data_IF_087062823738
#
_entry.id   IF_087062823738
#
_cell.length_a   1.000
_cell.length_b   1.000
_cell.length_c   1.000
_cell.angle_alpha   90.00
_cell.angle_beta   90.00
_cell.angle_gamma   90.00
#
_symmetry.space_group_name_H-M   'P 1'
#
loop_
_entity.id
_entity.type
_entity.pdbx_description
1 polymer ?
#
# COMPACT_ATOMS: atom_id res chain seq x y z
N UNK A 1 17.82 24.36 6.27
CA UNK A 1 17.66 23.25 5.15
C UNK A 1 16.32 23.04 5.08
N UNK A 2 14.79 23.40 5.22
CA UNK A 2 13.58 22.77 5.42
C UNK A 2 14.35 21.71 3.99
N UNK A 3 14.00 20.52 4.41
CA UNK A 3 14.15 19.04 4.08
C UNK A 3 12.69 19.36 2.90
N UNK A 4 12.54 19.93 1.82
CA UNK A 4 11.49 19.89 1.50
C UNK A 4 10.48 18.79 1.19
N UNK A 5 9.56 18.75 1.28
CA UNK A 5 8.97 17.08 1.45
C UNK A 5 8.47 16.92 0.12
N UNK A 6 9.14 15.80 -0.56
CA UNK A 6 9.10 15.08 -1.94
C UNK A 6 7.54 15.38 -1.83
N UNK A 7 6.94 15.86 -3.64
CA UNK A 7 5.52 15.65 -3.90
C UNK A 7 5.23 14.85 -4.11
N UNK A 8 4.34 14.54 -3.44
CA UNK A 8 3.28 12.96 -3.49
C UNK A 8 2.55 13.26 -4.74
N UNK A 9 2.98 11.75 -5.65
CA UNK A 9 2.22 12.05 -6.92
C UNK A 9 1.65 10.43 -7.17
N UNK A 10 0.82 10.32 -8.19
CA UNK A 10 0.31 8.92 -8.16
C UNK A 10 0.50 8.33 -9.34
N UNK A 11 1.42 7.41 -9.23
CA UNK A 11 1.96 6.50 -10.41
C UNK A 11 0.73 6.30 -11.48
N UNK A 12 1.28 6.16 -13.07
CA UNK A 12 0.70 5.84 -13.60
C UNK A 12 0.68 4.38 -13.88
N UNK A 13 1.04 3.67 -13.30
CA UNK A 13 0.92 2.02 -13.36
C UNK A 13 1.21 1.20 -12.04
N UNK A 14 0.53 0.34 -11.76
CA UNK A 14 1.10 -0.45 -10.25
C UNK A 14 1.85 -1.57 -11.25
N UNK A 15 3.25 -1.59 -10.46
CA UNK A 15 4.37 -2.14 -11.34
C UNK A 15 4.38 -3.33 -10.22
N UNK A 16 5.43 -4.34 -10.28
CA UNK A 16 5.30 -5.38 -10.00
C UNK A 16 6.09 -5.45 -8.38
N UNK A 17 7.23 -4.65 -8.54
CA UNK A 17 7.70 -3.58 -7.57
C UNK A 17 6.96 -3.16 -6.43
N UNK A 18 6.21 -2.45 -6.70
CA UNK A 18 5.05 -1.86 -6.05
C UNK A 18 4.13 -3.49 -4.78
N UNK A 19 3.81 -3.96 -6.05
CA UNK A 19 3.08 -5.45 -5.66
C UNK A 19 4.32 -6.18 -4.24
N UNK A 20 5.28 -6.33 -4.22
CA UNK A 20 6.29 -6.59 -3.85
C UNK A 20 6.35 -5.86 -2.45
N UNK A 21 6.75 -4.68 -2.79
CA UNK A 21 6.60 -3.30 -1.14
C UNK A 21 5.33 -4.03 -0.52
N UNK A 22 4.42 -3.96 -1.32
CA UNK A 22 3.06 -4.02 -0.48
C UNK A 22 2.99 -5.70 0.09
N UNK A 23 3.69 -6.78 -0.46
CA UNK A 23 3.32 -8.04 0.03
C UNK A 23 4.14 -8.01 1.42
N UNK A 24 5.55 -7.64 1.23
CA UNK A 24 5.77 -7.68 2.25
C UNK A 24 5.73 -6.47 3.49
N UNK A 25 4.83 -5.75 3.33
CA UNK A 25 4.35 -4.72 4.96
C UNK A 25 3.10 -5.44 5.18
N UNK A 26 2.46 -6.34 4.39
CA UNK A 26 1.16 -7.21 4.98
C UNK A 26 1.98 -8.40 5.22
N UNK A 27 3.42 -8.72 5.52
CA UNK A 27 3.48 -9.73 6.05
C UNK A 27 2.91 -10.21 7.69
N UNK A 28 2.24 -11.26 7.52
CA UNK A 28 1.63 -11.75 9.05
C UNK A 28 0.00 -11.27 8.59
N UNK A 29 -0.37 -10.59 8.01
CA UNK A 29 -1.92 -10.16 7.82
C UNK A 29 -2.20 -11.56 6.78
N UNK A 30 -3.15 -12.15 7.58
CA UNK A 30 -4.38 -13.51 6.96
C UNK A 30 -5.84 -13.29 6.52
N UNK A 31 -6.21 -13.74 5.92
CA UNK A 31 -7.80 -13.99 6.02
C UNK A 31 -8.24 -12.89 4.33
N UNK A 32 -7.36 -11.76 4.19
CA UNK A 32 -7.60 -10.50 3.37
C UNK A 32 -6.25 -10.71 2.51
N UNK A 33 -7.08 -10.42 1.20
CA UNK A 33 -6.74 -10.44 -0.40
C UNK A 33 -6.41 -9.14 -0.52
N UNK A 34 -5.44 -8.15 -0.94
CA UNK A 34 -5.72 -6.91 -1.17
C UNK A 34 -4.94 -6.79 -2.14
N UNK A 35 -5.09 -6.00 -3.71
CA UNK A 35 -5.66 -6.38 -4.86
C UNK A 35 -5.14 -4.60 -5.15
N UNK A 36 -3.63 -3.86 -4.94
CA UNK A 36 -3.79 -2.60 -5.36
C UNK A 36 -4.43 -2.14 -6.58
N UNK A 37 -4.88 -0.94 -6.99
CA UNK A 37 -5.40 -0.50 -8.58
C UNK A 37 -4.43 1.03 -8.52
N UNK A 38 -3.85 1.73 -7.07
CA UNK A 38 -3.52 3.15 -7.59
C UNK A 38 -2.47 2.60 -6.19
N UNK A 39 -1.22 3.62 -6.26
CA UNK A 39 -0.13 4.08 -5.91
C UNK A 39 -0.07 5.33 -5.70
N UNK A 40 0.15 6.00 -4.88
CA UNK A 40 0.68 7.43 -4.17
C UNK A 40 2.15 7.46 -3.83
N UNK A 41 3.19 8.08 -4.21
CA UNK A 41 4.53 7.86 -3.52
C UNK A 41 5.09 8.89 -3.79
N UNK A 42 6.47 9.45 -3.18
CA UNK A 42 6.86 10.29 -3.59
C UNK A 42 8.61 9.31 -3.72
N UNK A 43 8.40 8.51 -4.26
CA UNK A 43 9.65 8.00 -4.56
C UNK A 43 10.44 7.45 -3.97
N UNK A 44 10.38 7.68 -2.69
CA UNK A 44 11.30 7.67 -1.32
C UNK A 44 10.85 6.57 -0.02
N UNK A 45 10.47 7.36 0.68
CA UNK A 45 10.00 7.04 1.79
C UNK A 45 8.26 6.55 2.37
N UNK A 46 7.85 7.30 1.45
CA UNK A 46 6.02 7.13 1.81
C UNK A 46 5.03 6.06 0.44
N UNK A 47 4.84 5.17 0.80
CA UNK A 47 3.84 4.66 -0.01
C UNK A 47 2.42 4.51 0.62
N UNK A 48 1.10 5.05 -0.51
CA UNK A 48 -0.11 4.79 -0.45
C UNK A 48 -0.27 3.81 -1.15
N UNK A 49 -1.12 2.93 -0.99
CA UNK A 49 -1.95 1.65 -1.60
C UNK A 49 -3.14 2.06 -1.86
N UNK A 50 -3.81 2.30 -2.63
CA UNK A 50 -5.55 1.80 -3.07
C UNK A 50 -5.91 0.53 -3.52
N UNK A 51 -6.39 -0.33 -2.38
CA UNK A 51 -6.48 -1.72 -2.55
C UNK A 51 -8.04 -1.91 -2.77
N UNK A 52 -8.54 -2.76 -3.95
CA UNK A 52 -9.62 -3.56 -3.62
C UNK A 52 -9.48 -4.66 -2.72
N UNK A 53 -9.89 -4.93 -1.67
CA UNK A 53 -10.03 -5.65 -0.69
C UNK A 53 -10.95 -7.10 -0.89
N UNK A 54 -10.39 -8.17 -0.70
CA UNK A 54 -11.59 -9.53 -1.01
C UNK A 54 -11.05 -10.51 0.64
N UNK A 55 -12.31 -10.46 1.12
CA UNK A 55 -12.16 -11.79 2.04
C UNK A 55 -12.08 -13.09 1.45
N UNK A 56 -10.88 -13.70 2.24
CA UNK A 56 -10.98 -15.59 1.58
C UNK A 56 -12.00 -15.95 2.26
N UNK A 57 -12.96 -15.87 3.33
CA UNK A 57 -14.09 -16.62 3.58
C UNK A 57 -15.48 -15.87 2.31
N UNK A 58 -16.11 -16.64 2.08
CA UNK A 58 -16.77 -16.41 0.86
C UNK A 58 -18.22 -15.56 1.08
N UNK A 59 -18.02 -14.50 1.65
CA UNK A 59 -18.79 -13.20 1.83
C UNK A 59 -18.01 -12.11 1.01
N UNK A 60 -18.64 -11.91 -0.04
CA UNK A 60 -18.61 -11.12 -1.53
C UNK A 60 -18.74 -9.41 -0.67
N UNK A 61 -17.97 -9.12 0.08
CA UNK A 61 -17.89 -7.95 0.74
C UNK A 61 -16.76 -7.11 -0.04
N UNK A 62 -16.95 -6.86 -1.22
CA UNK A 62 -16.00 -5.76 -2.03
C UNK A 62 -15.53 -5.04 -1.14
N UNK A 63 -14.48 -4.97 -0.16
CA UNK A 63 -14.30 -3.08 0.07
C UNK A 63 -13.18 -2.40 -0.41
N UNK A 64 -13.02 -1.31 -0.47
CA UNK A 64 -11.90 -0.70 -0.63
C UNK A 64 -10.91 -0.43 0.84
N UNK A 65 -9.53 -0.01 0.76
CA UNK A 65 -8.64 0.35 1.46
C UNK A 65 -7.73 1.17 1.50
N UNK A 66 -7.19 1.90 1.75
CA UNK A 66 -6.16 2.98 1.76
C UNK A 66 -5.14 2.12 2.51
N UNK A 67 -3.56 1.90 2.41
CA UNK A 67 -3.17 1.32 2.64
C UNK A 67 -1.49 1.84 2.72
N UNK A 68 -1.13 2.53 4.36
CA UNK A 68 -0.19 2.77 4.47
C UNK A 68 1.14 2.62 4.81
N UNK A 69 2.20 2.55 3.92
CA UNK A 69 3.57 1.98 3.80
C UNK A 69 4.64 2.90 4.15
N UNK A 70 5.50 2.56 5.05
CA UNK A 70 6.85 3.24 4.78
C UNK A 70 8.06 2.59 4.64
N UNK A 71 8.45 3.05 3.44
CA UNK A 71 10.17 2.57 3.33
C UNK A 71 10.98 3.41 3.90
N UNK A 72 12.27 2.48 4.39
CA UNK A 72 13.61 3.18 4.84
C UNK A 72 14.42 2.15 3.93
N UNK A 73 15.74 3.36 4.03
CA UNK A 73 16.97 2.50 3.12
C UNK A 73 17.39 1.61 3.98
N UNK A 74 17.64 0.47 3.61
CA UNK A 74 18.03 -0.72 3.93
C UNK A 74 17.51 -1.31 5.27
N UNK A 75 15.84 -1.36 5.29
CA UNK A 75 14.57 -2.22 6.00
C UNK A 75 13.76 -2.58 4.88
N UNK A 76 13.11 -3.55 5.61
CA UNK A 76 11.97 -3.96 5.04
C UNK A 76 10.58 -3.11 5.20
N UNK A 77 10.01 -2.67 3.86
CA UNK A 77 8.77 -2.38 3.99
C UNK A 77 7.54 -2.27 5.26
N UNK A 78 7.53 -1.05 5.61
CA UNK A 78 6.54 -1.01 7.15
C UNK A 78 5.35 -0.88 7.04
N UNK A 79 4.26 -1.56 7.69
CA UNK A 79 2.81 -1.26 7.66
C UNK A 79 2.77 -0.05 8.70
N UNK A 80 1.95 1.33 8.47
CA UNK A 80 1.74 2.04 9.28
C UNK A 80 0.14 1.80 9.59
N UNK A 81 -0.36 1.64 8.81
CA UNK A 81 -1.82 1.85 8.72
C UNK A 81 -2.85 0.87 8.10
N UNK A 82 -4.11 0.41 8.09
CA UNK A 82 -5.10 0.06 6.76
C UNK A 82 -6.13 0.71 7.15
N UNK A 83 -6.91 1.50 6.64
CA UNK A 83 -7.82 2.78 6.21
C UNK A 83 -9.00 2.06 5.30
N UNK A 84 -10.29 1.49 6.31
CA UNK A 84 -11.69 1.07 4.99
C UNK A 84 -11.65 2.54 4.38
N UNK A 85 -12.13 2.64 3.21
CA UNK A 85 -12.42 3.82 2.19
C UNK A 85 -13.90 3.68 1.54
N UNK A 86 -14.25 2.34 1.31
CA UNK A 86 -15.65 2.34 0.69
C UNK A 86 -16.25 0.77 0.96
#
# INVERSE_FOLDING_TARGET
>A
MDKGIAPLEIKNEVTDYDKEILSIALDGIYGWKFNPVAVITNGMEDYYFICKVKTMIETIQMKMAKIYVQIQKNKKPRLLAIEEIC
#
